data_IF_514863534776
#
_entry.id   IF_514863534776
#
_cell.length_a   1.000
_cell.length_b   1.000
_cell.length_c   1.000
_cell.angle_alpha   90.00
_cell.angle_beta   90.00
_cell.angle_gamma   90.00
#
_symmetry.space_group_name_H-M   'P 1'
#
loop_
_entity.id
_entity.type
_entity.pdbx_description
1 polymer ?
#
# COMPACT_ATOMS: atom_id res chain seq x y z
N UNK A 1 43.74 20.39 48.93
CA UNK A 1 42.72 20.83 47.22
C UNK A 1 41.89 20.02 47.02
N UNK A 2 40.65 19.95 46.95
CA UNK A 2 39.95 19.35 46.37
C UNK A 2 39.22 19.98 45.33
N UNK A 3 38.80 18.93 44.36
CA UNK A 3 37.87 19.08 43.20
C UNK A 3 37.58 20.01 43.16
N UNK A 4 36.30 20.69 44.33
CA UNK A 4 35.70 21.63 44.30
C UNK A 4 36.19 23.09 44.15
N UNK A 5 37.30 23.07 45.01
CA UNK A 5 38.46 23.97 45.07
C UNK A 5 38.74 24.62 43.58
N UNK A 6 39.36 23.62 42.68
CA UNK A 6 39.75 23.68 41.73
C UNK A 6 39.17 24.25 40.26
N UNK A 7 37.66 23.97 40.51
CA UNK A 7 36.62 23.76 39.56
C UNK A 7 35.97 25.62 40.19
N UNK A 8 35.64 25.86 41.01
CA UNK A 8 34.67 26.65 41.33
C UNK A 8 35.98 27.78 42.45
N UNK A 9 36.58 28.05 42.91
CA UNK A 9 37.71 28.90 43.47
C UNK A 9 38.54 28.73 43.69
N UNK A 10 39.68 29.72 42.99
CA UNK A 10 41.31 29.76 43.70
C UNK A 10 40.95 31.05 44.68
N UNK A 11 42.21 31.05 45.41
CA UNK A 11 42.45 32.05 46.80
C UNK A 11 41.89 33.72 46.61
N UNK A 12 42.00 34.01 45.20
CA UNK A 12 41.87 35.43 44.60
C UNK A 12 40.88 36.04 43.88
N UNK A 13 39.71 35.86 44.70
CA UNK A 13 38.22 36.44 43.99
C UNK A 13 37.98 36.47 42.36
N UNK A 14 38.42 35.85 41.64
CA UNK A 14 38.80 35.82 40.17
C UNK A 14 37.49 34.69 39.62
N UNK A 15 36.67 34.76 38.98
CA UNK A 15 35.59 34.08 38.45
C UNK A 15 35.85 32.91 37.86
N UNK A 16 36.01 32.01 37.58
CA UNK A 16 36.58 30.91 37.00
C UNK A 16 36.14 30.29 35.77
N UNK A 17 36.03 31.07 34.31
CA UNK A 17 35.21 31.21 33.65
C UNK A 17 35.29 29.51 32.93
N UNK A 18 36.67 28.91 33.59
CA UNK A 18 36.53 26.90 33.08
C UNK A 18 35.53 26.30 33.63
N UNK A 19 35.17 26.51 34.89
CA UNK A 19 34.00 25.63 35.59
C UNK A 19 32.75 26.13 34.48
N UNK A 20 32.52 27.51 33.95
CA UNK A 20 31.19 27.69 33.49
C UNK A 20 31.27 26.89 32.33
N UNK A 21 32.33 27.08 31.86
CA UNK A 21 32.53 26.50 30.47
C UNK A 21 32.71 24.97 30.06
N UNK A 22 32.90 24.30 31.40
CA UNK A 22 33.07 22.64 31.48
C UNK A 22 31.45 22.44 31.79
N UNK A 23 30.50 23.24 32.70
CA UNK A 23 29.12 23.11 32.82
C UNK A 23 28.15 23.40 31.37
N UNK A 24 28.61 24.62 30.69
CA UNK A 24 28.07 24.85 29.62
C UNK A 24 28.06 23.36 28.59
N UNK A 25 29.70 23.10 28.39
CA UNK A 25 30.16 22.51 27.14
C UNK A 25 28.94 20.75 27.90
N UNK A 26 29.06 20.11 29.11
CA UNK A 26 28.40 18.92 29.49
C UNK A 26 27.07 19.01 29.24
N UNK A 27 25.86 20.42 29.55
CA UNK A 27 25.21 20.79 28.78
C UNK A 27 24.73 20.55 27.99
N UNK A 28 25.26 21.23 26.82
CA UNK A 28 25.89 20.81 25.32
C UNK A 28 25.72 19.33 24.69
N UNK A 29 26.80 18.54 25.08
CA UNK A 29 26.68 17.09 25.43
C UNK A 29 25.83 16.73 25.28
N UNK A 30 24.75 16.42 26.81
CA UNK A 30 24.10 16.18 26.82
C UNK A 30 22.43 16.33 25.87
N UNK A 31 22.26 17.67 25.63
CA UNK A 31 21.29 18.41 24.61
C UNK A 31 21.69 17.73 23.32
N UNK A 32 22.85 18.01 22.90
CA UNK A 32 23.58 16.72 21.42
C UNK A 32 22.91 15.40 21.62
N UNK A 33 22.73 15.02 22.52
CA UNK A 33 22.69 13.37 22.82
C UNK A 33 21.51 12.89 22.51
N UNK A 34 20.51 14.13 23.94
CA UNK A 34 19.18 13.96 23.10
C UNK A 34 18.29 14.13 22.29
N UNK A 35 18.45 15.13 21.47
CA UNK A 35 18.89 16.00 20.02
C UNK A 35 18.83 14.64 18.96
N UNK A 36 20.20 13.94 19.27
CA UNK A 36 20.79 12.95 17.76
C UNK A 36 19.79 12.09 18.59
N UNK A 37 19.53 11.28 19.04
CA UNK A 37 18.84 9.98 19.59
C UNK A 37 17.38 10.60 18.80
N UNK A 38 16.59 11.76 19.50
CA UNK A 38 15.45 11.86 18.90
C UNK A 38 15.25 12.30 17.48
N UNK A 39 16.07 12.41 16.90
CA UNK A 39 15.80 12.59 15.37
C UNK A 39 16.60 11.32 14.43
N UNK A 40 17.36 10.66 15.17
CA UNK A 40 17.75 9.32 14.78
C UNK A 40 16.20 8.43 15.09
N UNK A 41 15.42 8.54 16.05
CA UNK A 41 14.18 8.11 16.06
C UNK A 41 13.86 8.17 15.22
N UNK A 42 13.10 9.53 14.76
CA UNK A 42 12.59 10.30 13.60
C UNK A 42 12.55 10.00 12.25
N UNK A 43 13.96 9.42 11.82
CA UNK A 43 14.83 8.98 10.55
C UNK A 43 14.33 7.72 10.27
N UNK A 44 14.75 7.03 11.54
CA UNK A 44 13.95 5.49 11.44
C UNK A 44 12.59 5.34 11.33
N UNK A 45 11.73 6.24 11.81
CA UNK A 45 10.04 6.05 11.27
C UNK A 45 10.13 6.34 10.39
N UNK A 46 10.17 7.40 9.99
CA UNK A 46 10.52 7.90 8.66
C UNK A 46 10.68 6.69 7.38
N UNK A 47 12.20 6.23 7.45
CA UNK A 47 12.51 4.89 6.65
C UNK A 47 11.62 4.17 6.49
N UNK A 48 11.12 3.54 7.70
CA UNK A 48 10.29 2.29 7.99
C UNK A 48 8.40 2.49 7.38
N UNK A 49 8.43 4.10 7.59
CA UNK A 49 7.07 4.35 6.78
C UNK A 49 7.29 4.49 5.64
N UNK A 50 8.40 5.28 4.56
CA UNK A 50 8.36 4.95 3.03
C UNK A 50 8.35 3.71 2.57
N UNK A 51 9.26 2.94 3.54
CA UNK A 51 9.61 1.15 2.86
C UNK A 51 7.99 1.12 2.52
N UNK A 52 7.51 0.62 3.96
CA UNK A 52 5.69 0.24 4.10
C UNK A 52 5.11 1.39 3.09
N UNK A 53 4.77 2.08 2.65
CA UNK A 53 4.10 2.86 1.97
C UNK A 53 4.66 2.63 0.47
N UNK A 54 6.31 2.15 -0.45
CA UNK A 54 6.32 1.88 -1.36
C UNK A 54 5.58 0.56 -1.48
N UNK A 55 5.82 -0.38 -0.34
CA UNK A 55 5.01 -1.81 -0.88
C UNK A 55 3.45 -1.91 -0.89
N UNK A 56 2.81 -1.07 0.18
CA UNK A 56 1.44 -1.09 0.33
C UNK A 56 0.56 -0.17 -1.21
N UNK A 57 1.76 0.63 -1.91
CA UNK A 57 1.60 1.58 -2.90
C UNK A 57 1.56 0.35 -4.61
N UNK A 58 2.51 -0.41 -4.61
CA UNK A 58 2.89 -1.61 -5.40
C UNK A 58 1.72 -2.73 -4.97
N UNK A 59 1.51 -3.30 -4.32
CA UNK A 59 -0.08 -3.81 -4.03
C UNK A 59 -1.49 -3.52 -4.49
N UNK A 60 -1.40 -2.15 -3.98
CA UNK A 60 -2.65 -1.26 -4.90
C UNK A 60 -2.44 -1.03 -6.73
N UNK A 61 -1.69 -0.98 -6.49
CA UNK A 61 -1.39 -1.12 -8.22
C UNK A 61 -1.54 -2.30 -8.78
N UNK A 62 -1.22 -3.81 -7.96
CA UNK A 62 -1.28 -4.73 -8.59
C UNK A 62 -2.37 -5.41 -8.19
N UNK A 63 -3.47 -5.21 -7.21
CA UNK A 63 -4.45 -5.59 -7.25
C UNK A 63 -5.38 -4.72 -8.25
N UNK A 64 -5.48 -3.97 -8.44
CA UNK A 64 -6.23 -3.28 -9.81
C UNK A 64 -5.97 -4.26 -10.97
N UNK A 65 -4.37 -3.89 -11.26
CA UNK A 65 -4.34 -4.95 -12.36
C UNK A 65 -4.86 -6.78 -12.45
N UNK A 66 -4.34 -7.28 -11.40
CA UNK A 66 -4.93 -8.61 -11.68
C UNK A 66 -6.31 -8.36 -11.72
N UNK A 67 -6.92 -7.72 -10.79
CA UNK A 67 -8.50 -8.12 -10.85
C UNK A 67 -9.19 -8.02 -12.14
N UNK A 68 -8.54 -6.82 -13.25
CA UNK A 68 -9.04 -6.83 -14.42
C UNK A 68 -7.96 -7.92 -15.12
N UNK A 69 -6.93 -8.30 -15.01
CA UNK A 69 -6.65 -9.93 -16.21
C UNK A 69 -7.45 -11.01 -15.32
N UNK A 70 -7.43 -11.22 -14.04
CA UNK A 70 -8.28 -12.06 -13.68
C UNK A 70 -10.19 -12.18 -14.43
N UNK A 71 -10.61 -11.18 -14.38
CA UNK A 71 -12.05 -11.01 -15.05
C UNK A 71 -11.86 -11.15 -16.31
N UNK A 72 -11.09 -10.39 -17.64
CA UNK A 72 -11.00 -10.99 -18.73
C UNK A 72 -10.31 -12.36 -19.31
N UNK A 73 -9.65 -13.16 -18.67
CA UNK A 73 -9.38 -14.50 -18.41
C UNK A 73 -10.36 -15.22 -18.39
N UNK A 74 -11.17 -15.06 -17.25
CA UNK A 74 -12.45 -15.50 -16.90
C UNK A 74 -13.31 -15.49 -18.12
N UNK A 75 -14.03 -14.55 -18.60
CA UNK A 75 -14.55 -13.96 -19.51
C UNK A 75 -14.14 -14.86 -20.93
N UNK A 76 -12.89 -15.12 -21.07
CA UNK A 76 -11.88 -15.76 -22.60
C UNK A 76 -12.22 -17.45 -22.33
N UNK A 77 -12.12 -17.81 -20.81
CA UNK A 77 -12.15 -19.37 -21.08
C UNK A 77 -14.46 -19.49 -20.87
N UNK A 78 -15.13 -19.25 -20.51
CA UNK A 78 -16.35 -18.94 -21.04
C UNK A 78 -16.22 -19.14 -22.34
N UNK A 79 -16.28 -18.00 -22.97
CA UNK A 79 -16.52 -17.86 -24.49
C UNK A 79 -15.61 -18.89 -25.22
N UNK A 80 -14.48 -19.21 -24.58
CA UNK A 80 -14.20 -20.81 -25.50
C UNK A 80 -15.24 -22.30 -24.99
N UNK A 81 -15.32 -22.24 -24.00
CA UNK A 81 -16.39 -23.27 -23.38
C UNK A 81 -17.66 -23.03 -24.58
N UNK A 82 -18.48 -21.65 -24.51
CA UNK A 82 -19.59 -21.81 -25.02
C UNK A 82 -19.51 -22.10 -26.57
N UNK A 83 -18.03 -22.55 -27.03
CA UNK A 83 -18.01 -22.59 -28.69
C UNK A 83 -17.91 -21.78 -29.27
N UNK A 84 -17.39 -20.54 -29.65
CA UNK A 84 -16.78 -19.18 -30.31
C UNK A 84 -15.92 -19.51 -31.00
N UNK A 85 -14.97 -20.56 -29.92
CA UNK A 85 -13.01 -20.74 -30.11
C UNK A 85 -13.87 -21.97 -30.02
N UNK A 86 -13.47 -23.07 -31.37
CA UNK A 86 -12.68 -24.41 -30.98
C UNK A 86 -11.61 -24.00 -31.03
N UNK A 87 -11.20 -24.47 -29.29
CA UNK A 87 -9.90 -23.97 -28.64
C UNK A 87 -9.40 -25.91 -28.38
N UNK A 88 -8.10 -25.83 -29.30
CA UNK A 88 -7.30 -27.13 -28.62
C UNK A 88 -7.18 -26.93 -27.16
N UNK A 89 -6.54 -25.25 -26.76
CA UNK A 89 -6.05 -25.24 -25.35
C UNK A 89 -6.72 -24.42 -24.58
N UNK A 90 -7.80 -25.15 -23.70
CA UNK A 90 -9.23 -24.66 -23.16
C UNK A 90 -8.63 -24.85 -21.88
N UNK A 91 -7.65 -26.14 -21.11
CA UNK A 91 -7.01 -26.00 -20.48
C UNK A 91 -5.79 -25.35 -20.24
N UNK A 92 -5.08 -24.45 -21.06
CA UNK A 92 -3.72 -23.55 -21.13
C UNK A 92 -5.12 -22.03 -20.58
N UNK A 93 -6.11 -21.65 -21.15
CA UNK A 93 -6.79 -21.02 -21.09
C UNK A 93 -7.02 -20.61 -19.38
N UNK A 94 -7.83 -21.89 -18.88
CA UNK A 94 -8.07 -22.41 -17.57
C UNK A 94 -6.91 -22.25 -16.20
N UNK A 95 -5.87 -22.58 -16.62
CA UNK A 95 -4.33 -22.98 -16.13
C UNK A 95 -4.13 -21.13 -15.80
N UNK A 96 -4.23 -20.58 -16.98
CA UNK A 96 -3.85 -18.40 -17.19
C UNK A 96 -4.89 -18.17 -16.11
N UNK A 97 -6.15 -18.24 -16.82
CA UNK A 97 -7.44 -17.82 -15.66
C UNK A 97 -6.87 -17.98 -14.09
N UNK A 98 -6.73 -18.97 -13.89
CA UNK A 98 -6.80 -19.55 -12.53
C UNK A 98 -5.28 -18.79 -11.75
N UNK A 99 -4.14 -18.61 -12.60
CA UNK A 99 -2.89 -18.44 -11.92
C UNK A 99 -3.43 -16.33 -12.13
N UNK A 100 -3.91 -15.95 -13.06
CA UNK A 100 -4.39 -14.23 -12.56
C UNK A 100 -5.15 -14.10 -11.53
N UNK A 101 -6.18 -15.47 -10.74
CA UNK A 101 -7.16 -15.21 -9.87
C UNK A 101 -6.29 -15.40 -8.95
N UNK A 102 -5.33 -16.53 -8.78
CA UNK A 102 -4.15 -16.53 -7.76
C UNK A 102 -3.50 -15.33 -7.09
N UNK A 103 -2.96 -14.58 -8.01
CA UNK A 103 -2.42 -13.23 -8.44
C UNK A 103 -3.19 -12.69 -7.48
N UNK A 104 -4.58 -12.59 -7.83
CA UNK A 104 -5.46 -11.15 -7.41
C UNK A 104 -5.36 -11.37 -5.87
N UNK A 105 -5.71 -12.76 -5.84
CA UNK A 105 -6.45 -13.17 -4.23
C UNK A 105 -5.07 -13.19 -3.70
N UNK A 106 -3.58 -13.22 -3.77
CA UNK A 106 -2.59 -13.08 -2.94
C UNK A 106 -2.17 -11.65 -2.30
N UNK A 107 -2.60 -10.83 -3.57
CA UNK A 107 -2.33 -9.47 -3.58
C UNK A 107 -3.55 -8.69 -2.72
N UNK A 108 -4.59 -9.02 -2.41
CA UNK A 108 -5.67 -8.69 -1.79
C UNK A 108 -5.50 -9.06 -0.50
N UNK A 109 -5.16 -10.36 -0.16
CA UNK A 109 -4.35 -10.93 1.21
C UNK A 109 -3.26 -10.09 1.59
N UNK A 110 -2.35 -9.65 1.02
CA UNK A 110 -1.18 -9.10 1.19
C UNK A 110 -1.49 -7.47 1.79
N UNK A 111 -2.52 -7.19 0.93
CA UNK A 111 -3.02 -5.15 1.20
C UNK A 111 -3.38 -5.46 2.53
N UNK A 112 -4.52 -6.24 2.75
CA UNK A 112 -4.97 -6.38 4.39
C UNK A 112 -4.79 -6.50 5.12
N UNK A 113 -2.81 -6.66 5.17
CA UNK A 113 -1.92 -7.50 5.83
C UNK A 113 -1.30 -5.35 5.99
N UNK A 114 -0.92 -4.93 5.46
CA UNK A 114 -0.26 -3.68 5.40
C UNK A 114 -0.74 -2.58 5.75
N UNK A 115 -2.99 -2.45 5.48
CA UNK A 115 -3.29 -1.50 6.23
C UNK A 115 -4.47 -1.77 6.92
N UNK A 116 -4.09 -1.36 8.19
CA UNK A 116 -4.90 -1.32 8.77
C UNK A 116 -6.82 -0.70 8.58
N UNK A 117 -6.89 -1.69 9.52
CA UNK A 117 -9.11 -1.16 9.73
C UNK A 117 -9.22 -0.13 10.23
N UNK A 118 -8.69 0.59 10.93
CA UNK A 118 -8.21 1.70 11.88
C UNK A 118 -9.23 2.67 11.02
N UNK A 119 -9.75 3.62 11.71
CA UNK A 119 -10.95 4.76 11.31
C UNK A 119 -10.02 5.83 10.29
N UNK A 120 -9.02 6.28 10.39
CA UNK A 120 -8.15 6.85 9.46
C UNK A 120 -7.85 6.20 8.53
N UNK A 121 -7.89 5.08 8.35
CA UNK A 121 -8.11 4.49 6.62
C UNK A 121 -9.37 4.28 6.46
N UNK A 122 -10.42 4.14 6.46
CA UNK A 122 -11.27 3.73 6.61
C UNK A 122 -12.10 4.20 4.63
N UNK A 123 -11.46 5.28 4.49
CA UNK A 123 -11.23 5.60 2.72
C UNK A 123 -10.94 5.23 1.91
N UNK A 124 -9.83 4.57 2.50
CA UNK A 124 -8.90 3.46 1.77
C UNK A 124 -9.30 2.23 1.73
N UNK A 125 -9.91 1.80 2.94
CA UNK A 125 -10.17 0.35 3.05
C UNK A 125 -11.80 0.08 2.15
N UNK A 126 -12.47 1.37 2.09
CA UNK A 126 -13.77 1.56 1.59
C UNK A 126 -13.65 0.97 0.20
N UNK A 127 -12.72 2.12 -0.26
CA UNK A 127 -12.33 2.10 -2.12
C UNK A 127 -11.36 0.27 -2.09
N UNK A 128 -10.90 0.10 -1.55
CA UNK A 128 -10.23 -1.21 -1.52
C UNK A 128 -11.65 -2.64 -1.42
N UNK A 129 -12.47 -2.31 -0.72
CA UNK A 129 -13.40 -3.20 -0.48
C UNK A 129 -14.33 -3.17 -1.88
N UNK A 130 -14.65 -1.93 -2.38
CA UNK A 130 -15.34 -1.36 -3.50
C UNK A 130 -14.94 -2.43 -4.69
N UNK A 131 -13.67 -1.79 -4.91
CA UNK A 131 -13.29 -2.82 -6.07
C UNK A 131 -13.03 -4.31 -5.77
N UNK A 132 -12.85 -5.00 -4.46
CA UNK A 132 -13.05 -6.40 -4.30
C UNK A 132 -14.53 -7.08 -4.57
N UNK A 133 -15.40 -5.95 -4.09
CA UNK A 133 -17.14 -6.32 -4.30
C UNK A 133 -17.62 -6.37 -6.13
N UNK A 134 -16.65 -5.13 -6.84
CA UNK A 134 -17.20 -5.37 -8.12
C UNK A 134 -16.31 -6.70 -8.73
N UNK A 135 -15.07 -7.28 -8.42
CA UNK A 135 -14.20 -8.23 -8.66
C UNK A 135 -15.22 -9.53 -8.63
N UNK A 136 -15.67 -9.68 -6.84
CA UNK A 136 -16.59 -10.59 -6.52
C UNK A 136 -17.73 -10.88 -7.69
N UNK A 137 -18.79 -10.06 -7.92
CA UNK A 137 -19.70 -9.96 -8.64
C UNK A 137 -19.31 -10.12 -9.72
N UNK A 138 -18.42 -10.01 -10.52
CA UNK A 138 -18.27 -10.50 -12.24
C UNK A 138 -17.82 -11.80 -12.05
N UNK A 139 -17.00 -12.25 -11.07
CA UNK A 139 -16.26 -13.49 -10.86
C UNK A 139 -17.47 -14.84 -10.57
N UNK A 140 -18.42 -14.14 -9.56
CA UNK A 140 -19.47 -15.21 -9.46
C UNK A 140 -20.42 -15.04 -10.94
N UNK A 141 -20.63 -13.68 -11.50
CA UNK A 141 -21.57 -14.11 -13.05
C UNK A 141 -20.50 -15.02 -13.57
N UNK A 142 -19.64 -14.82 -14.13
CA UNK A 142 -18.36 -15.57 -15.10
C UNK A 142 -18.48 -16.93 -14.63
N UNK A 143 -18.50 -17.61 -13.31
CA UNK A 143 -18.16 -18.96 -12.83
C UNK A 143 -20.06 -19.50 -12.54
N UNK A 144 -21.14 -18.83 -12.52
CA UNK A 144 -22.22 -19.18 -12.20
C UNK A 144 -23.19 -19.70 -13.27
N UNK A 145 -22.49 -19.81 -14.12
CA UNK A 145 -23.43 -20.34 -15.81
C UNK A 145 -24.54 -18.82 -16.01
N UNK A 146 -24.27 -17.27 -15.15
CA UNK A 146 -24.88 -16.87 -15.83
C UNK A 146 -24.55 -16.26 -17.35
N UNK A 147 -23.26 -16.05 -17.49
CA UNK A 147 -22.69 -15.80 -18.38
C UNK A 147 -22.90 -16.79 -19.71
N UNK A 148 -23.17 -17.85 -19.85
CA UNK A 148 -23.16 -18.68 -20.84
C UNK A 148 -24.56 -18.19 -21.94
N UNK A 149 -25.96 -17.62 -20.79
CA UNK A 149 -27.27 -17.33 -21.43
C UNK A 149 -26.87 -15.89 -22.57
N UNK A 150 -25.93 -15.07 -21.75
CA UNK A 150 -25.72 -13.52 -22.21
C UNK A 150 -24.67 -14.07 -23.46
N UNK A 151 -23.81 -14.98 -23.96
CA UNK A 151 -22.81 -14.91 -24.75
C UNK A 151 -23.58 -16.08 -25.98
N UNK A 152 -24.17 -15.31 -26.89
CA UNK A 152 -24.45 -16.33 -28.06
C UNK A 152 -24.25 -15.69 -29.26
N UNK A 153 -23.09 -14.75 -29.44
CA UNK A 153 -22.01 -14.42 -30.53
C UNK A 153 -20.94 -13.57 -30.13
N UNK A 154 -20.24 -13.42 -30.88
CA UNK A 154 -19.22 -12.61 -30.89
C UNK A 154 -19.35 -11.34 -30.17
N UNK A 155 -20.54 -10.32 -30.80
CA UNK A 155 -20.86 -9.16 -30.51
C UNK A 155 -20.88 -8.80 -29.18
N UNK A 156 -21.48 -10.25 -28.52
CA UNK A 156 -22.37 -10.05 -27.10
C UNK A 156 -21.29 -10.41 -26.23
N UNK A 157 -20.52 -11.18 -27.05
CA UNK A 157 -18.70 -11.53 -25.81
C UNK A 157 -18.08 -9.70 -26.12
N UNK A 158 -17.81 -9.22 -26.61
CA UNK A 158 -17.20 -8.04 -26.75
C UNK A 158 -18.11 -7.01 -26.13
N UNK A 159 -19.06 -7.25 -26.36
CA UNK A 159 -20.32 -5.98 -25.45
C UNK A 159 -19.86 -6.60 -23.74
N UNK A 160 -20.23 -7.80 -23.57
CA UNK A 160 -19.78 -8.05 -22.28
C UNK A 160 -18.23 -8.06 -21.80
N UNK A 161 -17.63 -7.88 -22.51
CA UNK A 161 -16.68 -7.71 -21.96
C UNK A 161 -16.23 -6.58 -21.78
N UNK A 162 -16.55 -5.88 -22.72
CA UNK A 162 -16.14 -3.94 -22.49
C UNK A 162 -16.79 -4.10 -21.15
N UNK A 163 -18.57 -3.97 -21.24
CA UNK A 163 -19.07 -3.99 -20.00
C UNK A 163 -18.21 -3.92 -18.50
N UNK A 164 -17.74 -5.07 -18.36
CA UNK A 164 -17.51 -6.02 -17.42
C UNK A 164 -15.53 -4.92 -17.03
N UNK A 165 -14.92 -5.03 -18.09
CA UNK A 165 -13.80 -4.23 -18.18
C UNK A 165 -14.15 -2.89 -17.45
N UNK A 166 -15.30 -2.32 -18.02
CA UNK A 166 -15.32 -0.79 -17.70
C UNK A 166 -15.43 -0.60 -16.18
N UNK A 167 -16.69 -1.66 -15.47
CA UNK A 167 -16.70 -1.72 -14.26
C UNK A 167 -15.23 -1.48 -13.96
N UNK A 168 -14.43 -2.83 -13.49
CA UNK A 168 -13.38 -2.82 -13.05
C UNK A 168 -12.20 -1.98 -12.75
N UNK A 169 -12.25 -0.93 -14.38
CA UNK A 169 -11.93 0.36 -14.50
C UNK A 169 -12.31 1.34 -13.35
N UNK A 170 -13.44 1.62 -13.63
CA UNK A 170 -14.10 2.78 -12.79
C UNK A 170 -13.40 2.28 -11.43
N UNK A 171 -14.02 1.27 -10.82
CA UNK A 171 -13.43 0.65 -9.26
C UNK A 171 -12.10 0.95 -9.24
N UNK A 172 -11.25 0.66 -9.72
CA UNK A 172 -9.60 0.59 -10.09
C UNK A 172 -9.08 2.37 -9.83
N UNK A 173 -9.99 3.01 -10.49
CA UNK A 173 -9.60 4.38 -10.91
C UNK A 173 -9.89 5.40 -9.38
N UNK A 174 -11.04 4.95 -8.73
CA UNK A 174 -11.76 5.21 -7.00
C UNK A 174 -10.79 4.69 -6.20
N UNK A 175 -10.18 3.68 -6.31
CA UNK A 175 -9.34 3.03 -5.62
C UNK A 175 -8.31 3.72 -5.92
N UNK A 176 -7.26 4.28 -7.45
CA UNK A 176 -6.03 5.08 -7.17
C UNK A 176 -6.47 6.28 -7.06
N UNK A 177 -7.38 6.80 -7.04
CA UNK A 177 -7.52 7.92 -6.49
C UNK A 177 -7.24 8.60 -4.94
N UNK A 178 -8.33 8.03 -4.41
CA UNK A 178 -8.42 7.51 -3.20
C UNK A 178 -6.97 6.96 -2.43
N UNK A 179 -6.19 6.10 -2.91
CA UNK A 179 -4.63 5.87 -2.59
C UNK A 179 -4.00 6.98 -2.73
N UNK A 180 -3.86 7.69 -4.05
CA UNK A 180 -3.05 9.11 -4.02
C UNK A 180 -3.00 9.78 -3.03
N UNK A 181 -4.40 10.13 -2.83
CA UNK A 181 -4.68 11.23 -1.44
C UNK A 181 -4.18 10.71 -0.40
N UNK A 182 -4.70 9.49 0.05
CA UNK A 182 -3.77 8.59 1.32
C UNK A 182 -2.50 8.85 1.76
N UNK A 183 -1.72 8.24 0.35
CA UNK A 183 -0.23 7.78 0.58
C UNK A 183 0.28 9.96 0.30
N UNK A 184 -0.22 10.65 0.05
CA UNK A 184 0.56 11.56 -0.06
C UNK A 184 -0.07 12.34 1.09
N UNK A 185 -0.87 11.62 2.07
CA UNK A 185 -0.92 12.48 3.88
C UNK A 185 0.03 11.78 5.02
N UNK A 186 0.13 10.28 4.36
CA UNK A 186 1.32 9.52 4.97
C UNK A 186 2.63 10.36 4.87
N UNK A 187 3.32 10.49 2.97
CA UNK A 187 4.16 11.52 3.26
C UNK A 187 4.40 12.69 3.93
N UNK A 188 3.41 13.46 3.59
CA UNK A 188 3.43 14.64 4.76
C UNK A 188 3.92 14.08 6.16
N UNK A 189 3.01 12.96 6.93
CA UNK A 189 3.29 12.23 7.97
C UNK A 189 5.08 12.07 8.61
N UNK A 190 5.17 10.96 7.61
CA UNK A 190 6.34 10.42 7.46
C UNK A 190 7.43 11.99 7.13
N UNK A 191 7.62 12.45 7.18
CA UNK A 191 8.50 13.73 6.71
C UNK A 191 8.46 14.50 8.01
N UNK A 192 7.48 14.60 8.89
CA UNK A 192 7.69 15.08 10.53
C UNK A 192 7.84 14.04 10.95
N UNK A 193 8.08 12.71 10.70
CA UNK A 193 8.77 11.54 11.48
C UNK A 193 7.73 11.20 12.84
N UNK A 194 5.99 11.29 12.23
CA UNK A 194 5.17 11.10 12.79
C UNK A 194 4.56 9.40 12.24
#
# INVERSE_FOLDING_TARGET
>A
MTWCEFLFQTGDHHFQWVGISALLAGIGLIFNAIWNRKSFRADLISKNRIEWMNTARSLISDLGIYAESAISAGIVVVSAKTGFYKNEKLNDLTQKANDELSKYTKTAFNLHLYISTADDNKKLNDAIDGLETVFSDLNEEINGNEIDNQLKNYDDFLNYHKKSSNKIFEARNELMTVARTYFKNEWERAKRGE
#
